data_IF_796589299616
#
_entry.id   IF_796589299616
#
_cell.length_a   1.000
_cell.length_b   1.000
_cell.length_c   1.000
_cell.angle_alpha   90.00
_cell.angle_beta   90.00
_cell.angle_gamma   90.00
#
_symmetry.space_group_name_H-M   'P 1'
#
loop_
_entity.id
_entity.type
_entity.pdbx_description
1 polymer ?
#
# COMPACT_ATOMS: atom_id res chain seq x y z
N UNK A 1 -36.48 -35.09 3.76
CA UNK A 1 -35.32 -35.44 3.32
C UNK A 1 -34.25 -33.96 3.05
N UNK A 2 -33.41 -33.73 4.13
CA UNK A 2 -32.47 -32.18 4.06
C UNK A 2 -31.49 -32.04 2.93
N UNK A 3 -32.17 -30.73 2.24
CA UNK A 3 -31.60 -30.10 1.57
C UNK A 3 -30.57 -29.21 1.85
N UNK A 4 -28.98 -29.53 2.09
CA UNK A 4 -28.23 -28.77 2.35
C UNK A 4 -27.70 -27.28 1.46
N UNK A 5 -28.03 -26.35 1.64
CA UNK A 5 -27.61 -25.68 0.47
C UNK A 5 -25.68 -25.10 1.07
N UNK A 6 -24.86 -25.35 -0.44
CA UNK A 6 -23.68 -25.02 -0.05
C UNK A 6 -23.30 -23.74 -0.86
N UNK A 7 -21.93 -23.26 -0.93
CA UNK A 7 -21.84 -21.77 -0.50
C UNK A 7 -21.27 -21.43 -1.60
N UNK A 8 -21.64 -20.18 -2.36
CA UNK A 8 -21.42 -19.23 -3.76
C UNK A 8 -19.85 -18.94 -3.62
N UNK A 9 -19.11 -19.63 -4.34
CA UNK A 9 -17.84 -18.95 -4.41
C UNK A 9 -17.69 -17.76 -5.60
N UNK A 10 -17.24 -16.76 -5.02
CA UNK A 10 -17.45 -15.90 -6.01
C UNK A 10 -16.13 -15.76 -6.66
N UNK A 11 -15.64 -16.48 -7.90
CA UNK A 11 -14.72 -16.26 -9.28
C UNK A 11 -14.93 -14.82 -9.64
N UNK A 12 -13.67 -13.88 -9.25
CA UNK A 12 -13.29 -13.09 -10.02
C UNK A 12 -11.93 -13.60 -10.32
N UNK A 13 -11.80 -14.42 -11.23
CA UNK A 13 -10.47 -14.93 -11.41
C UNK A 13 -10.11 -14.02 -13.07
N UNK A 14 -9.90 -12.69 -13.10
CA UNK A 14 -9.28 -11.62 -14.53
C UNK A 14 -8.57 -12.22 -14.69
N UNK A 15 -7.76 -13.39 -15.57
CA UNK A 15 -6.86 -13.44 -16.53
C UNK A 15 -6.88 -12.14 -17.45
N UNK A 16 -5.69 -11.18 -16.73
CA UNK A 16 -5.08 -10.38 -18.15
C UNK A 16 -3.36 -10.84 -18.24
N UNK A 17 -2.81 -11.09 -19.51
CA UNK A 17 -2.10 -11.89 -19.51
C UNK A 17 -0.87 -10.47 -19.68
N UNK A 18 -1.33 -9.71 -18.70
CA UNK A 18 0.03 -8.21 -18.15
C UNK A 18 1.02 -9.11 -17.90
N UNK A 19 2.45 -8.72 -18.22
CA UNK A 19 4.03 -9.18 -17.57
C UNK A 19 3.13 -8.75 -16.43
N UNK A 20 3.74 -10.18 -15.07
CA UNK A 20 3.29 -9.95 -13.71
C UNK A 20 3.20 -8.99 -12.65
N UNK A 21 2.59 -8.29 -12.97
CA UNK A 21 2.03 -7.06 -12.47
C UNK A 21 3.33 -6.33 -11.70
N UNK A 22 3.95 -5.88 -12.22
CA UNK A 22 5.54 -5.42 -10.81
C UNK A 22 4.30 -4.77 -9.97
N UNK A 23 4.88 -4.81 -8.99
CA UNK A 23 3.88 -3.87 -7.95
C UNK A 23 5.26 -2.61 -7.40
N UNK A 24 4.94 -1.74 -7.43
CA UNK A 24 5.68 -0.39 -7.24
C UNK A 24 5.59 -0.16 -5.63
N UNK A 25 6.97 0.47 -5.51
CA UNK A 25 7.31 0.33 -4.17
C UNK A 25 7.21 2.10 -3.70
N UNK A 26 6.85 2.86 -2.81
CA UNK A 26 6.75 4.14 -2.35
C UNK A 26 7.31 4.03 -1.11
N UNK A 27 8.83 4.43 -0.69
CA UNK A 27 9.19 4.19 0.66
C UNK A 27 8.52 5.53 1.07
N UNK A 28 8.53 5.17 2.73
CA UNK A 28 8.69 6.43 3.40
C UNK A 28 9.53 6.72 4.64
N UNK A 29 9.66 7.93 5.28
CA UNK A 29 10.66 7.28 6.44
C UNK A 29 10.26 6.70 7.42
N UNK A 30 11.41 5.91 8.03
CA UNK A 30 11.15 5.35 9.30
C UNK A 30 10.75 6.26 10.08
N UNK A 31 11.50 7.29 10.49
CA UNK A 31 11.60 8.71 11.78
C UNK A 31 10.64 8.34 12.48
N UNK A 32 10.18 8.49 13.71
CA UNK A 32 8.93 9.20 14.14
C UNK A 32 8.38 9.96 14.51
N UNK A 33 8.95 10.88 14.31
CA UNK A 33 8.77 12.52 13.94
C UNK A 33 8.25 12.71 11.98
N UNK A 34 8.36 11.36 11.42
CA UNK A 34 8.03 11.94 10.51
C UNK A 34 6.45 12.30 9.87
N UNK A 35 5.93 13.62 9.39
CA UNK A 35 4.33 14.04 9.01
C UNK A 35 4.48 13.07 8.22
N UNK A 36 4.98 12.21 7.01
CA UNK A 36 4.33 11.33 6.07
C UNK A 36 4.87 9.89 6.76
N UNK A 37 4.07 9.29 6.94
CA UNK A 37 4.48 7.42 7.49
C UNK A 37 3.91 6.67 7.30
N UNK A 38 4.11 5.64 7.18
CA UNK A 38 3.78 4.19 7.17
C UNK A 38 1.93 3.86 7.43
N UNK A 39 1.85 4.87 8.47
CA UNK A 39 0.63 4.74 8.94
C UNK A 39 -0.24 5.55 8.32
N UNK A 40 -0.25 6.68 7.97
CA UNK A 40 -0.86 7.81 7.36
C UNK A 40 -0.91 8.13 5.94
N UNK A 41 0.49 7.49 5.25
CA UNK A 41 0.50 7.57 3.79
C UNK A 41 -0.29 6.89 2.63
N UNK A 42 -1.02 6.02 3.48
CA UNK A 42 -2.53 5.59 2.71
C UNK A 42 -3.53 6.18 2.67
N UNK A 43 -3.97 7.14 3.58
CA UNK A 43 -5.03 7.86 3.70
C UNK A 43 -4.85 9.08 2.64
N UNK A 44 -3.21 9.81 2.87
CA UNK A 44 -2.84 10.67 1.98
C UNK A 44 -2.77 10.24 0.78
N UNK A 45 -2.09 9.49 -0.20
CA UNK A 45 -2.22 8.86 -1.42
C UNK A 45 -3.68 8.50 -1.88
N UNK A 46 -4.40 7.55 -1.11
CA UNK A 46 -5.68 7.43 -1.52
C UNK A 46 -7.09 8.72 -1.93
N UNK A 47 -7.34 9.49 -0.30
CA UNK A 47 -8.17 10.14 0.01
C UNK A 47 -8.05 11.79 -0.10
N UNK A 48 -6.29 11.69 -0.52
CA UNK A 48 -5.71 13.16 -0.63
C UNK A 48 -5.87 14.13 0.82
N UNK A 49 -6.12 13.47 2.06
CA UNK A 49 -6.22 13.58 3.29
C UNK A 49 -4.89 13.61 4.14
N UNK A 50 -4.61 14.36 4.68
CA UNK A 50 -3.85 14.48 6.01
C UNK A 50 -4.51 13.88 7.15
N UNK A 51 -4.09 12.51 8.02
CA UNK A 51 -4.22 12.39 9.37
C UNK A 51 -2.40 12.34 10.23
N UNK A 52 -2.91 12.68 10.89
CA UNK A 52 -2.32 12.92 12.35
C UNK A 52 -1.74 11.56 12.90
N UNK A 53 -0.50 10.85 12.99
CA UNK A 53 -0.30 9.65 13.90
C UNK A 53 -1.30 8.83 15.06
N UNK A 54 -1.39 10.54 15.56
CA UNK A 54 -2.45 10.02 16.86
C UNK A 54 -3.84 9.53 16.29
N UNK A 55 -4.32 10.65 15.15
CA UNK A 55 -5.56 9.91 14.88
C UNK A 55 -5.71 8.82 14.21
N UNK A 56 -4.81 8.42 13.44
CA UNK A 56 -4.66 6.86 12.61
C UNK A 56 -4.50 6.14 13.54
N UNK A 57 -3.75 6.41 14.65
CA UNK A 57 -3.94 4.73 16.01
C UNK A 57 -5.32 5.10 16.98
N UNK A 58 -5.62 5.91 17.03
CA UNK A 58 -7.10 6.50 17.33
C UNK A 58 -8.62 5.42 16.95
N UNK A 59 -8.24 5.43 15.89
CA UNK A 59 -9.19 4.90 14.35
C UNK A 59 -9.21 3.34 14.46
N UNK A 60 -7.93 2.70 15.33
CA UNK A 60 -7.52 1.29 15.33
C UNK A 60 -7.19 0.12 13.96
N UNK A 61 -7.04 1.58 12.74
CA UNK A 61 -6.83 1.06 11.91
C UNK A 61 -5.03 -0.06 12.05
N UNK A 62 -5.20 -0.97 10.87
CA UNK A 62 -4.27 -2.11 11.11
C UNK A 62 -3.06 -1.23 10.66
N UNK A 63 -1.63 -1.48 11.67
CA UNK A 63 -0.48 -0.15 11.53
C UNK A 63 0.34 -1.11 10.55
N UNK A 64 0.02 -2.41 10.03
CA UNK A 64 0.99 -3.67 9.72
C UNK A 64 0.19 -3.73 7.97
N UNK A 65 -0.49 -3.46 7.46
CA UNK A 65 -1.43 -3.32 6.24
C UNK A 65 -0.77 -2.81 5.27
N UNK A 66 0.44 -3.41 4.69
CA UNK A 66 0.79 -3.09 3.55
C UNK A 66 -0.40 -2.16 2.82
N UNK A 67 -0.36 -1.11 2.49
CA UNK A 67 -1.03 -0.10 2.27
C UNK A 67 -1.09 -0.10 0.78
N UNK A 68 -1.52 -0.78 0.14
CA UNK A 68 -1.89 -0.80 -0.95
C UNK A 68 -3.11 0.58 -1.35
N UNK A 69 -2.31 1.34 -2.08
CA UNK A 69 -2.91 2.68 -2.97
C UNK A 69 -3.46 1.97 -4.30
N UNK A 70 -4.51 2.44 -4.22
CA UNK A 70 -5.05 1.87 -5.54
C UNK A 70 -5.56 3.18 -6.59
N UNK A 71 -4.62 3.80 -7.75
CA UNK A 71 -4.91 4.88 -8.44
C UNK A 71 -5.75 4.13 -9.78
N UNK A 72 -6.70 5.25 -10.11
CA UNK A 72 -7.56 4.94 -11.86
C UNK A 72 -6.28 5.97 -12.40
N UNK A 73 -5.80 5.14 -13.26
CA UNK A 73 -4.73 6.02 -14.39
C UNK A 73 -5.75 4.92 -15.81
N UNK A 74 -6.03 5.59 -16.81
CA UNK A 74 -6.67 5.33 -17.95
C UNK A 74 -7.76 3.71 -17.63
N UNK A 75 -8.49 3.48 -16.88
CA UNK A 75 -9.33 2.64 -16.59
C UNK A 75 -8.43 1.56 -15.48
N UNK A 76 -7.72 1.75 -15.91
CA UNK A 76 -7.38 0.36 -14.62
C UNK A 76 -6.77 0.87 -13.25
N UNK A 77 -6.90 0.02 -12.39
CA UNK A 77 -6.79 0.16 -11.06
C UNK A 77 -5.16 -0.20 -10.56
N UNK A 78 -3.81 0.54 -10.59
CA UNK A 78 -2.83 0.26 -10.23
C UNK A 78 -2.51 0.01 -8.71
N UNK A 79 -1.72 -0.47 -8.00
CA UNK A 79 -1.72 -0.90 -6.57
C UNK A 79 -0.28 -0.75 -6.62
N UNK A 80 0.07 0.55 -5.44
CA UNK A 80 1.38 0.84 -5.22
C UNK A 80 2.10 -0.05 -3.65
N UNK A 81 2.70 -0.31 -3.10
CA UNK A 81 3.36 -1.17 -1.88
C UNK A 81 3.68 0.40 -1.43
N UNK A 82 3.65 0.34 -0.05
CA UNK A 82 4.15 1.32 0.73
C UNK A 82 4.98 0.40 2.05
N UNK A 83 6.66 0.98 1.99
CA UNK A 83 7.74 0.46 2.93
C UNK A 83 8.31 1.86 3.41
N UNK A 84 8.53 1.37 4.90
CA UNK A 84 9.61 2.37 6.06
C UNK A 84 10.64 1.30 5.74
N UNK A 85 10.93 0.10 6.25
CA UNK A 85 12.22 -0.21 6.09
C UNK A 85 12.72 -0.89 4.70
N UNK A 86 13.99 -0.25 4.18
CA UNK A 86 14.55 -0.35 3.09
C UNK A 86 15.58 -1.79 2.59
N UNK A 87 15.86 -1.89 4.05
CA UNK A 87 16.81 -2.89 4.23
C UNK A 87 16.04 -4.85 4.20
N UNK A 88 14.94 -4.66 4.30
CA UNK A 88 13.93 -6.07 3.83
C UNK A 88 13.76 -5.93 2.05
N UNK A 89 14.08 -4.99 1.71
CA UNK A 89 14.16 -5.13 0.17
C UNK A 89 14.91 -5.97 -0.63
N UNK A 90 14.84 -6.53 -1.36
CA UNK A 90 15.31 -7.41 -2.31
C UNK A 90 15.98 -6.44 -3.41
N UNK A 91 17.11 -7.47 -3.79
CA UNK A 91 17.96 -6.57 -5.10
C UNK A 91 16.87 -6.37 -6.30
N UNK A 92 16.16 -7.20 -6.49
CA UNK A 92 14.87 -6.92 -7.47
C UNK A 92 13.82 -5.91 -7.38
N UNK A 93 13.81 -5.81 -6.28
CA UNK A 93 13.14 -4.60 -5.93
C UNK A 93 12.97 -3.64 -5.84
N UNK A 94 14.76 -2.84 -5.54
CA UNK A 94 15.12 -2.02 -5.82
C UNK A 94 14.70 -0.91 -6.99
N UNK A 95 14.96 -1.48 -7.92
CA UNK A 95 14.25 -1.17 -9.53
C UNK A 95 12.71 -0.85 -9.71
N UNK A 96 11.82 -1.58 -8.45
CA UNK A 96 10.23 -1.22 -8.43
C UNK A 96 10.08 0.20 -7.79
N UNK A 97 11.22 0.86 -6.53
CA UNK A 97 10.55 1.97 -6.11
C UNK A 97 10.77 3.35 -7.00
N UNK A 98 9.03 3.46 -7.03
CA UNK A 98 8.71 4.80 -7.91
C UNK A 98 8.69 6.22 -7.41
N UNK A 99 8.63 6.15 -5.83
CA UNK A 99 9.00 7.31 -5.35
C UNK A 99 9.69 7.12 -3.73
N UNK A 100 10.13 8.24 -3.57
CA UNK A 100 10.52 8.64 -1.50
C UNK A 100 9.41 9.13 -1.58
N UNK A 101 9.29 9.46 0.47
CA UNK A 101 9.30 10.52 0.78
C UNK A 101 10.16 10.50 1.78
N UNK A 102 11.17 11.72 1.69
CA UNK A 102 12.01 11.96 2.89
C UNK A 102 11.67 13.32 3.99
N UNK A 103 12.69 12.88 4.88
CA UNK A 103 12.58 13.93 5.91
C UNK A 103 13.55 13.84 6.86
N UNK A 104 14.50 14.82 6.66
CA UNK A 104 15.41 15.53 7.51
C UNK A 104 16.37 15.98 6.79
N UNK A 105 17.79 15.57 7.40
CA UNK A 105 18.87 15.99 6.21
C UNK A 105 19.31 14.37 5.90
N UNK A 106 20.12 14.61 4.63
CA UNK A 106 20.85 13.78 3.83
C UNK A 106 21.61 12.65 4.10
N UNK A 107 22.08 12.88 5.25
CA UNK A 107 23.51 12.31 5.41
C UNK A 107 22.99 11.33 6.83
#
# INVERSE_FOLDING_TARGET
MLATSQPVKSTTQMSSNRPSRWEPIIVVPQAHSSLINKWNAKMLLEEGKYRSKEEVRKSGADMDSVSTVARMEEQELQRYRIVDNVDALKDDEWNRIVAVFVQGPAW
#
